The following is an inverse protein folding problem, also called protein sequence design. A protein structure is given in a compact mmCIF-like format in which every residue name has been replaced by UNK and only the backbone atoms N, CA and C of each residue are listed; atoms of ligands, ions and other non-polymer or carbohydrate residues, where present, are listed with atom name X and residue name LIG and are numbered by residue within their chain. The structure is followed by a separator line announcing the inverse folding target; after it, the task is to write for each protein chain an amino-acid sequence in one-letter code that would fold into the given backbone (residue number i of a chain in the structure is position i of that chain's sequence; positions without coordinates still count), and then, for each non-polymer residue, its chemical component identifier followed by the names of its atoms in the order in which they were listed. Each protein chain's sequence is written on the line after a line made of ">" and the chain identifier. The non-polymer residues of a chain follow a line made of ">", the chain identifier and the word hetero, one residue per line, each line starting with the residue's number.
data_IF_082167357821
#
_entry.id   IF_082167357821
#
_cell.length_a   1.000
_cell.length_b   1.000
_cell.length_c   1.000
_cell.angle_alpha   90.00
_cell.angle_beta   90.00
_cell.angle_gamma   90.00
#
_symmetry.space_group_name_H-M   'P 1'
#
loop_
_entity.id
_entity.type
_entity.pdbx_description
1 polymer ?
#
# COMPACT_ATOMS: atom_id res chain seq x y z
N UNK A 1 -24.26 -7.98 -15.72
CA UNK A 1 -23.49 -8.33 -14.56
C UNK A 1 -22.01 -8.68 -15.12
N UNK A 2 -20.85 -7.70 -14.71
CA UNK A 2 -20.18 -8.22 -14.79
C UNK A 2 -19.15 -9.73 -14.19
N UNK A 3 -18.68 -10.87 -15.30
CA UNK A 3 -18.04 -11.79 -14.63
C UNK A 3 -17.13 -11.32 -13.96
N UNK A 4 -17.58 -12.40 -12.82
CA UNK A 4 -15.85 -12.09 -12.20
C UNK A 4 -14.86 -12.56 -12.87
N UNK A 5 -13.83 -12.29 -12.70
CA UNK A 5 -12.66 -12.71 -13.49
C UNK A 5 -12.23 -13.92 -12.86
N UNK A 6 -12.46 -14.74 -13.42
CA UNK A 6 -11.69 -16.23 -13.48
C UNK A 6 -10.95 -16.21 -13.24
N UNK A 7 -10.03 -16.77 -11.79
CA UNK A 7 -8.65 -17.02 -11.22
C UNK A 7 -7.36 -16.77 -12.08
N UNK A 8 -6.98 -15.32 -11.83
CA UNK A 8 -5.41 -14.90 -12.72
C UNK A 8 -4.72 -16.18 -12.19
N UNK A 9 -4.57 -16.63 -13.97
CA UNK A 9 -3.99 -17.84 -14.15
C UNK A 9 -2.49 -17.33 -14.95
N UNK A 10 -1.65 -16.42 -13.88
CA UNK A 10 -0.46 -15.72 -13.87
C UNK A 10 0.24 -17.33 -13.53
N UNK A 11 1.06 -17.98 -14.08
CA UNK A 11 1.93 -18.57 -13.64
C UNK A 11 2.85 -18.62 -12.49
N UNK A 12 2.75 -18.88 -11.45
CA UNK A 12 3.42 -18.56 -10.09
C UNK A 12 5.13 -18.13 -10.35
N UNK A 13 5.10 -17.42 -10.27
CA UNK A 13 6.53 -16.74 -10.59
C UNK A 13 7.11 -17.13 -10.13
N UNK A 14 8.01 -18.16 -11.30
CA UNK A 14 9.49 -19.14 -11.39
C UNK A 14 10.67 -18.41 -10.26
N UNK A 15 11.10 -18.78 -8.96
CA UNK A 15 11.62 -18.65 -8.80
C UNK A 15 12.65 -19.06 -9.28
N UNK A 16 13.83 -18.00 -9.35
CA UNK A 16 14.87 -17.20 -10.89
C UNK A 16 16.15 -17.64 -9.66
N UNK A 17 16.02 -17.82 -8.33
CA UNK A 17 17.26 -18.84 -7.32
C UNK A 17 17.87 -20.03 -7.64
N UNK A 18 19.19 -19.51 -8.26
CA UNK A 18 20.12 -21.28 -8.38
C UNK A 18 20.16 -21.64 -7.20
N UNK A 19 20.23 -22.64 -6.42
CA UNK A 19 20.65 -23.76 -5.67
C UNK A 19 21.18 -24.98 -5.87
N UNK A 20 22.26 -24.77 -5.30
CA UNK A 20 23.76 -26.11 -4.71
C UNK A 20 24.05 -26.38 -6.47
N UNK A 21 23.26 -27.67 -6.94
CA UNK A 21 24.06 -28.04 -8.43
C UNK A 21 23.43 -26.95 -9.16
N UNK A 22 22.46 -26.30 -9.20
CA UNK A 22 21.73 -25.44 -10.19
C UNK A 22 22.67 -24.90 -10.95
N UNK A 23 23.73 -24.28 -9.81
CA UNK A 23 24.79 -23.24 -10.12
C UNK A 23 26.03 -24.08 -11.16
N UNK A 24 25.78 -23.69 -12.52
CA UNK A 24 26.79 -24.16 -13.26
C UNK A 24 27.75 -23.28 -13.90
N UNK A 25 28.40 -22.00 -12.39
CA UNK A 25 29.66 -21.49 -12.79
C UNK A 25 30.74 -22.09 -12.15
N UNK A 26 32.02 -21.99 -13.13
CA UNK A 26 33.00 -22.77 -12.29
C UNK A 26 33.81 -22.21 -11.22
N UNK A 27 33.21 -20.89 -10.52
CA UNK A 27 34.06 -19.83 -9.60
C UNK A 27 32.65 -19.18 -8.83
N UNK A 28 32.87 -18.92 -7.76
CA UNK A 28 31.76 -18.25 -6.83
C UNK A 28 32.85 -17.55 -5.42
N UNK A 29 32.04 -16.65 -5.00
CA UNK A 29 32.57 -15.74 -3.99
C UNK A 29 31.50 -15.91 -3.43
N UNK A 30 32.64 -16.87 -1.99
CA UNK A 30 31.44 -17.43 -0.81
C UNK A 30 31.50 -16.93 -0.12
N UNK A 31 30.39 -16.45 1.28
CA UNK A 31 29.82 -15.84 2.09
C UNK A 31 29.13 -16.90 3.07
N UNK A 32 29.54 -16.62 4.57
CA UNK A 32 29.20 -17.39 5.23
C UNK A 32 27.98 -17.20 5.72
N UNK A 33 27.28 -18.41 6.27
CA UNK A 33 25.94 -17.84 7.28
C UNK A 33 25.88 -16.65 7.85
N UNK A 34 26.82 -16.60 8.99
CA UNK A 34 27.45 -15.72 9.71
C UNK A 34 27.67 -14.37 8.94
N UNK A 35 28.03 -14.26 7.57
CA UNK A 35 28.23 -13.27 6.85
C UNK A 35 29.47 -12.71 6.37
N UNK A 36 30.59 -13.51 7.02
CA UNK A 36 32.20 -14.14 6.85
C UNK A 36 32.15 -14.05 5.05
N UNK A 37 32.95 -13.05 4.72
CA UNK A 37 33.50 -13.27 3.23
C UNK A 37 34.59 -14.14 3.20
N UNK A 38 34.79 -15.24 2.52
CA UNK A 38 35.58 -16.44 2.84
C UNK A 38 36.82 -16.14 1.23
N UNK A 39 35.81 -15.47 0.45
CA UNK A 39 36.73 -15.33 -0.38
C UNK A 39 35.81 -16.15 -1.95
N UNK A 40 37.00 -16.40 -2.95
CA UNK A 40 36.46 -16.68 -4.42
C UNK A 40 37.14 -18.12 -4.11
N UNK A 41 36.36 -18.88 -4.36
CA UNK A 41 35.83 -20.76 -4.50
C UNK A 41 35.49 -21.35 -5.80
N UNK A 42 36.29 -22.75 -6.04
CA UNK A 42 35.38 -23.54 -6.55
C UNK A 42 34.01 -23.50 -6.28
N UNK A 43 33.20 -23.73 -7.10
CA UNK A 43 31.97 -24.17 -6.95
C UNK A 43 31.98 -25.60 -5.87
N UNK A 44 32.41 -26.97 -6.65
CA UNK A 44 32.57 -27.89 -5.94
C UNK A 44 32.90 -27.72 -4.95
N UNK A 45 34.29 -26.84 -4.04
CA UNK A 45 34.79 -26.82 -2.90
C UNK A 45 33.64 -25.74 -2.02
N UNK A 46 32.77 -25.13 -2.60
CA UNK A 46 31.55 -24.08 -2.26
C UNK A 46 30.46 -25.11 -1.55
N UNK A 47 30.33 -26.27 -2.38
CA UNK A 47 29.32 -26.97 -2.53
C UNK A 47 29.44 -27.93 -1.00
N UNK A 48 31.04 -28.38 -1.25
CA UNK A 48 31.44 -29.54 0.05
C UNK A 48 31.10 -28.04 1.53
N UNK A 49 31.59 -27.51 1.55
CA UNK A 49 31.55 -26.40 2.64
C UNK A 49 29.70 -26.52 2.70
N UNK A 50 29.04 -25.89 2.15
CA UNK A 50 27.66 -25.68 2.41
C UNK A 50 27.18 -27.21 2.93
N UNK A 51 28.03 -28.70 2.70
CA UNK A 51 27.28 -30.03 3.12
C UNK A 51 27.80 -29.83 4.42
N UNK A 52 28.95 -29.43 4.99
CA UNK A 52 29.57 -30.13 5.98
C UNK A 52 28.86 -29.34 7.12
N UNK A 53 28.41 -27.80 6.64
CA UNK A 53 27.20 -27.48 7.88
C UNK A 53 25.74 -27.62 7.72
N UNK A 54 25.44 -28.62 6.37
CA UNK A 54 23.72 -29.31 6.57
C UNK A 54 23.32 -27.43 6.01
N UNK A 55 24.02 -26.94 5.30
CA UNK A 55 23.42 -25.87 4.58
C UNK A 55 23.50 -25.93 3.34
N UNK A 56 22.33 -25.34 2.17
CA UNK A 56 22.32 -24.94 1.29
C UNK A 56 23.48 -23.72 0.95
N UNK A 57 23.83 -23.61 -0.42
CA UNK A 57 24.44 -23.22 -1.54
C UNK A 57 23.97 -22.53 -1.74
N UNK A 58 23.57 -21.32 -1.85
CA UNK A 58 22.04 -20.26 -3.02
C UNK A 58 22.72 -19.07 -3.53
N UNK A 59 22.70 -18.86 -4.77
CA UNK A 59 23.37 -18.14 -5.51
C UNK A 59 22.37 -16.73 -5.02
N UNK A 60 22.54 -15.63 -4.26
CA UNK A 60 21.68 -14.66 -4.03
C UNK A 60 22.28 -13.31 -5.34
N UNK A 61 23.27 -13.35 -5.72
CA UNK A 61 23.61 -11.97 -6.87
C UNK A 61 24.40 -12.67 -7.93
N UNK A 62 23.95 -13.11 -9.03
CA UNK A 62 24.45 -14.08 -10.20
C UNK A 62 24.92 -12.69 -11.27
N UNK A 63 24.51 -11.96 -11.22
CA UNK A 63 25.24 -10.31 -11.72
C UNK A 63 26.83 -9.84 -11.87
N UNK A 64 27.01 -10.40 -10.63
CA UNK A 64 28.66 -10.48 -9.63
C UNK A 64 29.54 -11.39 -10.86
N UNK A 65 30.58 -10.68 -11.33
CA UNK A 65 31.79 -11.62 -11.79
C UNK A 65 33.07 -11.68 -10.45
N UNK A 66 33.15 -12.55 -10.27
CA UNK A 66 32.18 -13.55 -9.88
C UNK A 66 31.17 -13.40 -8.64
N UNK A 67 30.04 -14.66 -9.55
CA UNK A 67 28.84 -14.47 -9.13
C UNK A 67 28.98 -14.89 -7.32
N UNK A 68 28.11 -14.25 -6.67
CA UNK A 68 28.46 -14.01 -5.03
C UNK A 68 27.23 -15.22 -4.65
N UNK A 69 27.80 -15.86 -4.47
CA UNK A 69 26.93 -17.45 -2.88
C UNK A 69 26.91 -17.20 -1.77
N UNK A 70 26.03 -17.59 -0.84
CA UNK A 70 26.10 -17.51 0.79
C UNK A 70 25.56 -18.92 0.90
N UNK A 71 25.81 -19.10 1.83
CA UNK A 71 25.35 -20.46 2.79
C UNK A 71 24.23 -19.80 3.39
N UNK A 72 23.07 -20.78 3.70
CA UNK A 72 22.34 -20.32 4.10
C UNK A 72 20.88 -21.46 3.97
N UNK A 73 20.00 -21.37 4.78
CA UNK A 73 19.16 -22.41 4.84
C UNK A 73 17.46 -21.62 3.95
N UNK A 74 17.76 -22.60 2.47
CA UNK A 74 16.90 -21.67 0.98
C UNK A 74 15.12 -21.96 1.68
N UNK A 75 14.61 -22.77 2.39
CA UNK A 75 13.02 -22.54 2.89
C UNK A 75 12.88 -21.84 4.04
N UNK A 76 13.80 -21.64 4.80
CA UNK A 76 13.88 -20.19 5.90
C UNK A 76 14.25 -18.79 5.42
N UNK A 77 15.10 -18.90 4.08
CA UNK A 77 15.10 -17.35 3.69
C UNK A 77 13.93 -16.87 2.74
N UNK A 78 13.88 -17.71 2.07
CA UNK A 78 12.27 -17.68 0.88
C UNK A 78 10.83 -17.24 1.66
N UNK A 79 10.66 -18.06 3.27
CA UNK A 79 9.57 -17.51 3.65
C UNK A 79 9.72 -16.01 4.41
N UNK A 80 11.76 -16.09 4.86
CA UNK A 80 11.69 -14.25 5.32
C UNK A 80 11.50 -13.52 4.03
N UNK A 81 11.94 -13.89 3.04
CA UNK A 81 11.81 -13.10 1.56
C UNK A 81 10.32 -12.69 1.21
N UNK A 82 9.55 -13.75 1.46
CA UNK A 82 8.18 -13.80 1.06
C UNK A 82 7.43 -13.34 2.25
N UNK A 83 7.51 -12.89 3.61
CA UNK A 83 7.13 -11.95 4.70
C UNK A 83 7.48 -10.78 4.41
N UNK A 84 9.45 -10.51 3.94
CA UNK A 84 9.15 -8.69 4.03
C UNK A 84 8.49 -8.39 2.68
N UNK A 85 8.26 -8.87 1.53
CA UNK A 85 7.99 -8.43 0.55
C UNK A 85 6.39 -8.51 0.71
N UNK A 86 5.60 -9.55 1.29
CA UNK A 86 4.17 -8.88 1.98
C UNK A 86 4.16 -7.91 3.01
N UNK A 87 4.74 -7.52 4.22
CA UNK A 87 5.03 -6.39 5.17
C UNK A 87 5.45 -5.33 3.96
N UNK A 88 6.55 -5.47 2.79
CA UNK A 88 6.56 -4.27 2.05
C UNK A 88 5.21 -3.83 1.47
N UNK A 89 4.78 -4.71 0.69
CA UNK A 89 3.44 -4.62 0.28
C UNK A 89 2.37 -3.94 0.60
N UNK A 90 2.25 -4.59 2.19
CA UNK A 90 0.93 -3.56 2.96
C UNK A 90 1.38 -2.53 3.16
N UNK A 91 2.77 -2.23 3.72
CA UNK A 91 3.53 -0.96 3.72
C UNK A 91 3.13 0.44 2.80
N UNK A 92 3.44 -0.27 1.24
CA UNK A 92 3.17 0.32 0.21
C UNK A 92 1.61 0.94 0.22
N UNK A 93 1.07 2.11 0.54
CA UNK A 93 0.21 3.03 0.03
C UNK A 93 -0.20 2.86 -1.20
N UNK A 94 -1.03 2.16 -1.60
CA UNK A 94 -1.96 1.85 -2.80
C UNK A 94 -2.49 3.67 -3.24
N UNK A 95 -1.91 4.26 -3.69
CA UNK A 95 -2.56 5.51 -4.17
C UNK A 95 -3.76 4.98 -5.33
N UNK A 96 -4.74 5.44 -4.77
CA UNK A 96 -6.30 4.73 -5.65
C UNK A 96 -6.74 6.28 -6.60
N UNK A 97 -6.98 6.20 -7.83
CA UNK A 97 -7.75 7.35 -8.36
C UNK A 97 -9.27 7.05 -8.35
N UNK A 98 -9.73 8.06 -7.14
CA UNK A 98 -10.87 8.01 -7.00
C UNK A 98 -12.22 8.94 -7.56
N UNK A 99 -12.93 8.48 -8.60
CA UNK A 99 -13.83 9.53 -9.62
C UNK A 99 -15.27 10.15 -8.84
N UNK A 100 -15.32 11.19 -8.94
CA UNK A 100 -16.22 12.25 -8.51
C UNK A 100 -17.24 12.81 -9.69
N UNK A 101 -18.43 12.18 -9.53
CA UNK A 101 -18.80 12.80 -10.60
C UNK A 101 -19.83 13.79 -10.09
N UNK A 102 -20.13 15.03 -10.88
CA UNK A 102 -21.03 16.24 -10.42
C UNK A 102 -21.54 16.41 -11.61
N UNK A 103 -22.98 17.10 -11.47
CA UNK A 103 -23.85 17.64 -12.37
C UNK A 103 -23.41 19.45 -12.53
N UNK A 104 -24.15 20.24 -13.39
CA UNK A 104 -23.75 21.69 -14.12
C UNK A 104 -24.91 22.37 -13.08
N UNK A 105 -26.00 21.64 -12.30
CA UNK A 105 -27.11 22.25 -11.78
C UNK A 105 -27.09 21.65 -10.55
N UNK A 106 -26.04 21.40 -9.74
CA UNK A 106 -26.13 20.89 -8.79
C UNK A 106 -26.42 21.91 -7.27
N UNK A 107 -27.29 21.62 -6.01
CA UNK A 107 -27.70 22.39 -5.40
C UNK A 107 -26.67 22.31 -4.28
N UNK A 108 -27.17 23.54 -3.40
CA UNK A 108 -25.52 23.89 -2.76
C UNK A 108 -25.50 22.42 -1.19
N UNK A 109 -26.20 22.35 -0.65
CA UNK A 109 -26.40 20.75 -0.18
C UNK A 109 -25.82 19.54 -0.90
N UNK A 110 -26.04 19.40 -2.11
CA UNK A 110 -25.37 18.38 -3.11
C UNK A 110 -23.79 18.62 -3.21
N UNK A 111 -23.58 20.35 -3.46
CA UNK A 111 -22.13 20.69 -3.27
C UNK A 111 -21.00 20.14 -2.30
N UNK A 112 -21.71 20.37 -1.29
CA UNK A 112 -20.97 19.93 0.23
C UNK A 112 -20.83 18.42 0.70
N UNK A 113 -21.73 18.11 0.29
CA UNK A 113 -21.65 16.33 0.17
C UNK A 113 -20.87 15.60 -0.34
N UNK A 114 -20.49 16.52 -1.57
CA UNK A 114 -19.27 15.97 -2.78
C UNK A 114 -17.89 16.42 -2.10
N UNK A 115 -17.64 18.31 -1.53
CA UNK A 115 -16.88 18.34 -1.43
C UNK A 115 -16.28 17.76 -0.34
N UNK A 116 -17.09 17.48 0.83
CA UNK A 116 -16.62 16.86 2.05
C UNK A 116 -16.07 15.41 1.53
N UNK A 117 -16.81 14.41 0.36
CA UNK A 117 -15.94 13.33 -0.19
C UNK A 117 -14.71 13.81 -0.34
N UNK A 118 -14.52 14.91 -1.25
CA UNK A 118 -13.38 15.10 -2.43
C UNK A 118 -12.05 15.21 -1.30
N UNK A 119 -12.08 16.27 0.15
CA UNK A 119 -11.33 16.10 1.30
C UNK A 119 -11.61 14.95 1.39
N UNK A 120 -12.38 13.89 1.95
CA UNK A 120 -11.97 12.39 2.89
C UNK A 120 -10.49 11.38 1.77
N UNK A 121 -11.03 11.63 0.25
CA UNK A 121 -9.87 10.98 -0.18
C UNK A 121 -8.69 11.73 -0.47
N UNK A 122 -8.68 13.09 -0.11
CA UNK A 122 -7.35 13.39 -0.46
C UNK A 122 -6.66 13.35 0.89
N UNK A 123 -7.17 13.64 2.42
CA UNK A 123 -6.81 12.78 3.67
C UNK A 123 -6.21 11.26 3.58
N UNK A 124 -6.88 10.60 2.55
CA UNK A 124 -6.37 9.36 2.53
C UNK A 124 -4.89 8.91 1.50
N UNK A 125 -5.20 10.28 0.73
CA UNK A 125 -4.01 10.61 0.02
C UNK A 125 -4.37 9.68 -1.39
N UNK A 126 -5.34 9.31 -1.72
CA UNK A 126 -5.77 9.43 -3.32
C UNK A 126 -5.88 10.67 -3.84
N UNK A 127 -6.22 10.03 -5.08
CA UNK A 127 -5.50 10.92 -6.59
C UNK A 127 -7.45 10.93 -6.64
N UNK A 128 -8.06 12.20 -7.02
CA UNK A 128 -9.35 12.63 -7.34
C UNK A 128 -9.94 12.87 -8.46
N UNK A 129 -10.43 12.54 -9.19
CA UNK A 129 -10.58 12.95 -10.79
C UNK A 129 -12.26 13.27 -10.68
N UNK A 130 -12.26 14.37 -10.45
CA UNK A 130 -13.71 15.21 -10.36
C UNK A 130 -14.11 15.20 -11.76
N UNK A 131 -14.96 14.63 -12.25
CA UNK A 131 -16.02 15.08 -13.60
C UNK A 131 -17.21 15.25 -13.44
N UNK A 132 -17.25 16.71 -14.14
CA UNK A 132 -18.68 16.96 -14.59
C UNK A 132 -19.59 16.65 -15.72
N UNK A 133 -20.76 16.15 -15.73
CA UNK A 133 -20.89 15.65 -17.15
C UNK A 133 -22.45 16.47 -17.15
N UNK A 134 -22.12 17.46 -18.70
CA UNK A 134 -23.07 18.06 -19.59
C UNK A 134 -23.82 17.41 -19.69
N UNK A 135 -25.42 17.55 -20.18
CA UNK A 135 -26.25 17.29 -20.45
C UNK A 135 -27.13 17.84 -21.40
N UNK A 136 -27.16 17.56 -22.85
CA UNK A 136 -27.98 18.18 -24.01
C UNK A 136 -27.64 19.39 -24.46
N UNK A 137 -28.23 20.75 -24.57
CA UNK A 137 -27.84 22.05 -24.42
C UNK A 137 -27.14 22.70 -23.67
N UNK A 138 -26.33 21.77 -22.38
CA UNK A 138 -25.52 22.55 -21.30
C UNK A 138 -24.01 22.79 -22.15
N UNK A 139 -23.89 21.19 -22.86
CA UNK A 139 -22.17 21.41 -24.05
C UNK A 139 -21.82 22.56 -24.09
N UNK A 140 -22.94 24.16 -24.76
CA UNK A 140 -22.45 25.21 -24.77
C UNK A 140 -21.90 26.06 -23.95
N UNK A 141 -22.37 25.50 -22.43
CA UNK A 141 -22.21 26.92 -21.38
C UNK A 141 -21.08 26.06 -20.44
N UNK A 142 -20.04 26.26 -20.81
CA UNK A 142 -18.51 25.80 -20.52
C UNK A 142 -18.11 26.09 -18.81
N UNK A 143 -18.92 27.48 -19.13
CA UNK A 143 -18.29 28.67 -18.30
C UNK A 143 -18.62 28.30 -16.95
N UNK A 144 -19.91 27.36 -16.55
CA UNK A 144 -20.95 27.49 -15.51
C UNK A 144 -20.10 26.17 -14.70
N UNK A 145 -19.69 24.95 -15.55
CA UNK A 145 -18.75 23.82 -14.84
C UNK A 145 -17.30 24.43 -14.51
N UNK A 146 -16.76 24.95 -15.08
CA UNK A 146 -15.40 25.93 -14.76
C UNK A 146 -15.52 26.60 -13.58
N UNK A 147 -16.18 27.28 -13.91
CA UNK A 147 -16.68 28.11 -12.36
C UNK A 147 -16.66 27.28 -10.60
N UNK A 148 -17.58 26.34 -11.12
CA UNK A 148 -17.88 25.38 -9.99
C UNK A 148 -16.14 24.85 -9.81
N UNK A 149 -15.34 24.02 -10.46
CA UNK A 149 -14.18 23.33 -10.42
C UNK A 149 -13.38 24.51 -10.22
N UNK A 150 -13.10 25.50 -9.88
CA UNK A 150 -12.52 26.67 -9.85
C UNK A 150 -13.06 26.89 -8.77
N UNK A 151 -13.55 27.42 -8.03
CA UNK A 151 -14.19 27.42 -6.80
C UNK A 151 -14.01 26.19 -5.67
N UNK A 152 -14.05 25.13 -6.12
CA UNK A 152 -14.13 23.59 -5.66
C UNK A 152 -12.15 23.57 -5.38
N UNK A 153 -10.82 24.28 -6.39
CA UNK A 153 -9.88 24.09 -6.49
C UNK A 153 -9.51 25.01 -5.49
N UNK A 154 -10.23 26.39 -5.51
CA UNK A 154 -10.25 27.23 -4.27
C UNK A 154 -10.16 26.79 -2.91
N UNK A 155 -11.29 26.53 -2.99
CA UNK A 155 -12.05 26.00 -1.31
C UNK A 155 -10.75 24.77 -0.60
N UNK A 156 -10.43 23.74 -2.01
CA UNK A 156 -9.12 22.51 -1.55
C UNK A 156 -8.08 23.04 -1.84
N UNK A 157 -7.38 23.96 -1.92
CA UNK A 157 -6.07 24.36 -1.96
C UNK A 157 -5.22 24.33 -1.15
N UNK A 158 -5.92 23.80 0.22
CA UNK A 158 -5.02 23.67 1.45
C UNK A 158 -4.67 22.58 1.81
N UNK A 159 -5.70 21.15 1.04
CA UNK A 159 -5.60 20.00 1.11
C UNK A 159 -5.35 19.18 -0.19
N UNK A 160 -4.98 19.85 -1.50
CA UNK A 160 -5.03 19.31 -2.67
C UNK A 160 -4.14 20.20 -3.18
N UNK A 161 -3.37 19.67 -4.71
CA UNK A 161 -2.82 20.32 -5.85
C UNK A 161 -3.53 19.49 -7.12
N UNK A 162 -3.38 20.66 -8.06
CA UNK A 162 -4.75 21.00 -9.09
C UNK A 162 -2.92 19.91 -10.14
N UNK A 163 -3.44 18.71 -10.49
CA UNK A 163 -2.43 18.28 -11.35
C UNK A 163 -2.83 18.55 -12.89
N UNK A 164 -4.32 18.59 -13.16
CA UNK A 164 -4.92 18.67 -14.22
C UNK A 164 -5.91 19.57 -14.35
N UNK A 165 -5.42 20.80 -14.82
CA UNK A 165 -6.61 22.02 -14.94
C UNK A 165 -8.15 21.57 -15.82
N UNK A 166 -8.73 22.09 -15.84
CA UNK A 166 -10.14 21.57 -15.69
C UNK A 166 -10.10 21.19 -17.41
N UNK A 167 -10.32 20.36 -17.95
CA UNK A 167 -10.27 20.07 -19.67
C UNK A 167 -11.69 19.57 -19.75
N UNK A 168 -11.93 20.18 -21.00
CA UNK A 168 -13.28 19.35 -21.51
C UNK A 168 -12.91 18.60 -22.44
N UNK A 169 -13.32 17.20 -22.28
CA UNK A 169 -13.41 15.88 -22.89
C UNK A 169 -14.77 15.91 -23.58
N UNK A 170 -15.66 16.37 -24.58
CA UNK A 170 -16.30 16.44 -24.97
C UNK A 170 -17.70 16.74 -24.61
N UNK A 171 -18.61 15.60 -23.65
CA UNK A 171 -19.35 15.88 -23.21
C UNK A 171 -19.10 15.93 -21.49
N UNK A 172 -17.68 15.56 -21.09
CA UNK A 172 -17.54 15.72 -20.14
C UNK A 172 -16.29 16.88 -19.72
N UNK A 173 -16.32 17.59 -18.16
CA UNK A 173 -15.24 18.24 -18.31
C UNK A 173 -14.56 17.88 -16.74
N UNK A 174 -13.20 17.10 -17.08
CA UNK A 174 -12.80 16.77 -15.91
C UNK A 174 -11.67 17.55 -15.58
N UNK A 175 -11.15 17.35 -14.48
CA UNK A 175 -10.16 17.53 -13.10
C UNK A 175 -9.69 16.42 -12.51
N UNK A 176 -8.27 16.99 -12.10
CA UNK A 176 -7.47 15.85 -11.71
C UNK A 176 -6.87 17.07 -10.29
N UNK A 177 -7.23 16.35 -8.91
CA UNK A 177 -6.51 16.65 -8.28
C UNK A 177 -5.16 15.50 -7.42
N UNK A 178 -4.65 15.91 -6.95
CA UNK A 178 -3.61 15.41 -6.42
C UNK A 178 -3.30 15.60 -4.93
N UNK A 179 -3.30 15.11 -3.68
CA UNK A 179 -3.04 15.16 -1.73
C UNK A 179 -1.90 16.17 -2.13
N UNK A 180 -1.72 16.85 -1.66
CA UNK A 180 -0.93 17.79 -1.05
C UNK A 180 0.32 17.47 -0.35
N UNK A 181 1.67 17.63 -0.71
CA UNK A 181 3.02 17.50 0.02
C UNK A 181 2.84 17.05 1.64
N UNK A 182 1.93 18.46 1.73
CA UNK A 182 1.67 18.25 3.35
C UNK A 182 0.96 17.12 4.06
N UNK A 183 0.28 16.60 3.24
CA UNK A 183 -0.81 15.02 3.97
C UNK A 183 -0.18 14.10 3.45
N UNK A 184 0.23 14.32 2.41
CA UNK A 184 1.49 13.12 2.05
C UNK A 184 2.88 12.56 3.15
N UNK A 185 2.73 13.87 3.85
CA UNK A 185 4.19 13.72 5.00
C UNK A 185 3.27 13.19 6.35
N UNK A 186 2.03 12.81 6.47
CA UNK A 186 1.40 12.73 7.51
C UNK A 186 1.18 13.75 8.52
N UNK A 187 1.57 15.02 8.72
CA UNK A 187 1.60 16.26 9.54
C UNK A 187 -0.28 16.66 9.85
N UNK A 188 -1.10 16.73 8.82
CA UNK A 188 -2.44 16.48 9.57
C UNK A 188 -3.14 15.54 9.63
N UNK A 189 -2.62 14.32 9.55
CA UNK A 189 -3.11 13.45 9.60
C UNK A 189 -3.63 12.29 10.41
N UNK A 190 -4.23 12.73 11.83
CA UNK A 190 -4.59 11.82 13.10
C UNK A 190 -5.99 12.26 12.87
N UNK A 191 -7.19 11.80 12.48
CA UNK A 191 -8.40 11.15 13.03
C UNK A 191 -9.46 9.95 12.23
N UNK A 192 -9.88 9.42 12.77
CA UNK A 192 -10.44 8.77 12.17
C UNK A 192 -10.96 7.22 11.43
N UNK A 193 -10.33 6.50 11.73
CA UNK A 193 -10.57 5.08 10.50
C UNK A 193 -12.17 4.77 11.18
N UNK A 194 -13.02 4.89 9.87
CA UNK A 194 -14.15 4.63 9.38
C UNK A 194 -14.30 3.21 8.50
N UNK A 195 -14.30 2.12 9.24
CA UNK A 195 -15.28 1.26 8.29
C UNK A 195 -16.56 1.48 7.33
N UNK A 196 -16.30 1.33 6.57
CA UNK A 196 -17.65 1.67 5.77
C UNK A 196 -18.94 0.52 6.24
N UNK A 197 -19.35 0.84 6.68
CA UNK A 197 -20.99 -0.29 7.65
C UNK A 197 -22.10 0.11 6.43
N UNK A 198 -22.38 -1.52 6.09
CA UNK A 198 -23.35 -1.13 5.49
C UNK A 198 -24.58 -0.92 6.07
N UNK A 199 -25.66 -0.07 5.38
CA UNK A 199 -27.42 0.14 5.93
C UNK A 199 -28.01 -0.49 5.27
N UNK A 200 -29.19 -1.27 6.14
CA UNK A 200 -30.01 -1.55 6.13
C UNK A 200 -30.87 -3.43 6.46
N UNK A 201 -31.61 -2.73 7.21
CA UNK A 201 -33.18 -3.49 7.66
C UNK A 201 -33.53 -3.11 8.84
N UNK A 202 -34.86 -3.25 8.60
CA UNK A 202 -35.23 -2.42 10.36
C UNK A 202 -36.13 -3.58 11.04
N UNK A 203 -36.00 -3.06 12.64
CA UNK A 203 -36.87 -2.74 13.56
C UNK A 203 -38.22 -4.47 13.91
N UNK A 204 -38.14 -4.66 14.86
CA UNK A 204 -39.39 -5.35 15.39
C UNK A 204 -38.74 -5.91 17.25
N UNK A 205 -39.12 -5.47 18.20
CA UNK A 205 -39.11 -5.84 19.37
C UNK A 205 -40.34 -6.30 19.84
N UNK A 206 -40.86 -7.00 20.57
CA UNK A 206 -40.31 -6.79 22.64
C UNK A 206 -40.24 -7.76 23.66
N UNK A 207 -39.58 -8.13 24.44
CA UNK A 207 -40.03 -8.58 25.91
C UNK A 207 -39.73 -9.94 26.26
N UNK A 208 -39.07 -10.07 27.37
CA UNK A 208 -39.27 -11.42 28.38
C UNK A 208 -38.25 -11.92 28.67
N UNK A 209 -38.02 -11.39 30.09
CA UNK A 209 -38.18 -12.25 31.74
C UNK A 209 -36.20 -12.36 32.23
N UNK A 210 -35.95 -11.81 33.31
CA UNK A 210 -35.08 -12.57 34.57
C UNK A 210 -34.33 -13.51 34.14
N UNK A 211 -33.13 -12.85 34.60
CA UNK A 211 -32.55 -14.08 35.78
C UNK A 211 -30.77 -13.48 36.27
N UNK A 212 -31.04 -13.87 37.36
CA UNK A 212 -29.47 -13.43 38.33
C UNK A 212 -28.53 -14.23 38.41
N UNK A 213 -27.79 -13.77 38.88
CA UNK A 213 -26.33 -14.80 38.60
C UNK A 213 -25.13 -13.53 39.01
N UNK A 214 -24.47 -13.41 40.10
CA UNK A 214 -23.32 -13.30 40.36
C UNK A 214 -21.61 -14.11 40.06
N UNK A 215 -20.90 -13.70 39.84
CA UNK A 215 -19.27 -13.33 40.68
C UNK A 215 -18.05 -13.20 39.44
N UNK A 216 -17.49 -12.00 40.21
CA UNK A 216 -16.24 -12.15 40.80
C UNK A 216 -14.97 -12.57 39.61
N UNK A 217 -14.21 -11.59 39.65
CA UNK A 217 -12.81 -11.43 39.89
C UNK A 217 -11.74 -11.72 38.83
N UNK A 218 -10.67 -10.88 38.71
CA UNK A 218 -9.35 -10.90 38.50
C UNK A 218 -8.98 -10.54 37.18
N UNK A 219 -8.28 -9.09 36.82
CA UNK A 219 -6.86 -9.13 37.57
C UNK A 219 -6.66 -9.02 36.29
N UNK A 220 -5.99 -7.77 35.62
CA UNK A 220 -4.34 -7.62 34.77
C UNK A 220 -3.16 -7.34 35.37
N UNK A 221 -2.34 -8.14 34.63
CA UNK A 221 -1.04 -7.00 34.60
C UNK A 221 -0.82 -7.79 33.46
N UNK A 222 -0.23 -6.28 32.76
CA UNK A 222 1.14 -6.05 31.86
C UNK A 222 2.31 -6.12 31.99
N UNK A 223 3.03 -6.61 31.43
CA UNK A 223 4.32 -6.38 31.64
C UNK A 223 4.81 -5.44 30.34
N UNK A 224 5.86 -4.73 30.33
CA UNK A 224 6.33 -3.65 29.61
C UNK A 224 7.73 -3.92 28.31
N UNK A 225 7.50 -2.89 27.36
CA UNK A 225 8.65 -2.65 26.34
C UNK A 225 9.98 -2.78 27.17
N UNK A 226 10.83 -3.07 26.44
CA UNK A 226 12.05 -2.76 26.45
C UNK A 226 12.59 -2.04 25.52
N UNK A 227 13.21 -0.43 25.79
CA UNK A 227 13.94 0.18 25.23
C UNK A 227 15.83 -0.48 25.86
N UNK A 228 16.41 -0.34 25.04
CA UNK A 228 17.46 0.84 24.84
C UNK A 228 18.17 0.51 23.46
N UNK A 229 19.41 2.04 23.63
CA UNK A 229 19.62 3.46 23.78
C UNK A 229 20.85 3.59 22.42
N UNK A 230 20.80 4.89 22.75
CA UNK A 230 22.11 5.94 21.88
C UNK A 230 22.89 5.57 21.25
N UNK A 231 22.98 6.79 20.45
CA UNK A 231 24.55 7.02 19.39
C UNK A 231 24.44 8.61 19.37
N UNK A 232 25.23 9.28 20.27
CA UNK A 232 25.49 10.70 19.94
C UNK A 232 26.82 10.53 18.89
N UNK A 233 27.01 11.75 18.56
CA UNK A 233 28.25 12.44 18.09
C UNK A 233 29.92 11.39 17.40
N UNK A 234 29.79 11.71 16.23
CA UNK A 234 31.03 12.51 16.03
C UNK A 234 31.72 12.94 14.66
N UNK A 235 31.88 13.80 14.48
CA UNK A 235 32.23 14.55 13.07
C UNK A 235 33.39 15.37 13.38
N UNK A 236 34.67 15.15 13.28
CA UNK A 236 35.77 15.58 13.15
C UNK A 236 35.77 16.25 11.25
#
# INVERSE_FOLDING_TARGET
>A
MPVPRRFDRRPPERDTTRINERIRVPEVRLIDDEGNQIGVLKTPDALVFAQERDLDLVEVAPEAHPPVCRVLDYSKYKYEQAQKVKQARKHQQQITVREIKFRPKIAEHDYDTKKHHVERFLKHKDKVKVTIMFRGREVTHPERGTMILDRLAEELSELGVVEQRPMQEGRNMTMMMAPSKAVLTGRLGEVDGDQPSEAGESETAPAGASGDGAATAAAEPTPPAPEPPAAAAEAS
#
